data_IF_579854639856
#
_entry.id   IF_579854639856
#
_cell.length_a   1.000
_cell.length_b   1.000
_cell.length_c   1.000
_cell.angle_alpha   90.00
_cell.angle_beta   90.00
_cell.angle_gamma   90.00
#
_symmetry.space_group_name_H-M   'P 1'
#
loop_
_entity.id
_entity.type
_entity.pdbx_description
1 polymer ?
#
# COMPACT_ATOMS: atom_id res chain seq x y z
N UNK A 1 16.41 2.62 77.64
CA UNK A 1 17.05 1.29 76.84
C UNK A 1 16.03 0.78 76.06
N UNK A 2 16.41 1.41 75.00
CA UNK A 2 16.10 0.33 73.62
C UNK A 2 14.26 0.54 73.31
N UNK A 3 14.55 -0.21 71.57
CA UNK A 3 13.04 0.54 71.20
C UNK A 3 12.08 0.07 70.78
N UNK A 4 10.76 0.29 70.03
CA UNK A 4 10.08 -0.51 69.02
C UNK A 4 9.32 0.25 67.99
N UNK A 5 9.91 0.55 66.86
CA UNK A 5 10.12 -0.04 65.68
C UNK A 5 8.75 -0.07 65.03
N UNK A 6 9.08 0.85 64.57
CA UNK A 6 7.73 1.54 63.01
C UNK A 6 8.66 1.38 61.85
N UNK A 7 9.13 0.39 60.90
CA UNK A 7 9.52 0.00 60.09
C UNK A 7 8.36 0.21 58.85
N UNK A 8 8.41 1.37 58.54
CA UNK A 8 7.46 2.02 57.29
C UNK A 8 7.80 0.62 55.93
N UNK A 9 7.14 -0.32 55.65
CA UNK A 9 6.77 -1.30 54.81
C UNK A 9 7.20 -0.70 53.43
N UNK A 10 8.46 -0.35 53.03
CA UNK A 10 8.65 -0.29 51.46
C UNK A 10 8.31 -1.30 50.81
N UNK A 11 7.24 -1.49 50.09
CA UNK A 11 6.70 -2.40 49.13
C UNK A 11 7.49 -1.88 47.63
N UNK A 12 8.83 -2.97 47.75
CA UNK A 12 9.46 -2.91 46.61
C UNK A 12 8.89 -3.66 45.47
N UNK A 13 7.73 -3.11 44.62
CA UNK A 13 8.31 -3.58 43.82
C UNK A 13 9.46 -3.44 43.21
N UNK A 14 10.88 -4.55 42.94
CA UNK A 14 11.26 -5.09 42.66
C UNK A 14 11.33 -4.64 40.99
N UNK A 15 11.26 -3.09 40.43
CA UNK A 15 11.04 -3.29 39.10
C UNK A 15 11.94 -3.64 38.02
N UNK A 16 10.92 -5.22 37.48
CA UNK A 16 11.68 -5.68 36.35
C UNK A 16 11.79 -5.17 35.54
N UNK A 17 13.23 -4.61 35.39
CA UNK A 17 13.76 -3.74 34.17
C UNK A 17 13.52 -4.51 32.92
N UNK A 18 13.61 -6.38 32.67
CA UNK A 18 13.61 -6.70 31.71
C UNK A 18 12.14 -6.41 30.91
N UNK A 19 11.51 -5.96 31.25
CA UNK A 19 10.35 -6.01 30.13
C UNK A 19 10.80 -4.74 29.26
N UNK A 20 11.92 -4.28 29.19
CA UNK A 20 12.30 -2.94 28.51
C UNK A 20 13.21 -3.65 27.89
N UNK A 21 13.07 -3.89 26.29
CA UNK A 21 13.86 -4.47 25.46
C UNK A 21 15.68 -3.94 25.48
N UNK A 22 17.02 -4.53 25.34
CA UNK A 22 17.96 -4.24 25.29
C UNK A 22 18.27 -3.18 23.95
N UNK A 23 18.84 -2.14 24.07
CA UNK A 23 19.33 -1.25 22.79
C UNK A 23 20.73 -1.21 22.50
N UNK A 24 21.10 -2.01 20.89
CA UNK A 24 22.20 -1.79 21.05
C UNK A 24 22.75 -0.58 19.53
N UNK A 25 21.62 -0.34 19.07
CA UNK A 25 21.37 0.88 18.07
C UNK A 25 21.52 0.17 16.49
N UNK A 26 21.41 -1.30 16.21
CA UNK A 26 21.29 -2.10 15.41
C UNK A 26 19.44 -2.08 14.69
N UNK A 27 19.13 -3.15 15.97
CA UNK A 27 18.25 -3.78 15.56
C UNK A 27 16.77 -3.52 15.58
N UNK A 28 16.53 -2.09 16.24
CA UNK A 28 14.93 -1.25 16.55
C UNK A 28 15.45 -0.12 16.66
N UNK A 29 14.80 0.97 15.80
CA UNK A 29 14.83 2.26 15.67
C UNK A 29 14.48 2.88 17.13
N UNK A 30 15.54 3.65 17.00
CA UNK A 30 15.66 3.96 18.60
C UNK A 30 14.41 4.83 18.78
N UNK A 31 13.60 5.55 18.24
CA UNK A 31 13.06 6.11 18.60
C UNK A 31 11.33 4.87 18.62
N UNK A 32 11.03 3.65 18.47
CA UNK A 32 11.09 2.55 18.89
C UNK A 32 11.05 2.20 20.30
N UNK A 33 12.13 2.28 20.37
CA UNK A 33 12.80 1.58 21.47
C UNK A 33 12.42 2.55 22.72
N UNK A 34 12.72 3.75 22.52
CA UNK A 34 12.77 5.12 23.49
C UNK A 34 11.07 5.20 23.82
N UNK A 35 10.11 4.83 22.65
CA UNK A 35 8.37 5.16 23.46
C UNK A 35 8.08 3.84 23.95
N UNK A 36 8.62 2.73 23.76
CA UNK A 36 8.59 1.89 24.71
C UNK A 36 8.76 1.74 25.92
N UNK A 37 10.12 2.08 26.44
CA UNK A 37 10.98 2.58 27.87
C UNK A 37 10.21 3.33 28.30
N UNK A 38 9.54 4.37 27.77
CA UNK A 38 8.77 5.23 28.20
C UNK A 38 7.33 5.12 29.02
N UNK A 39 6.98 4.10 28.27
CA UNK A 39 5.61 3.46 28.15
C UNK A 39 5.45 2.75 29.55
N UNK A 40 6.75 1.62 29.50
CA UNK A 40 6.74 0.57 30.31
C UNK A 40 7.58 1.48 31.43
N UNK A 41 8.19 2.81 32.13
CA UNK A 41 8.42 3.86 33.17
C UNK A 41 7.14 4.24 33.54
N UNK A 42 6.31 4.48 32.81
CA UNK A 42 5.03 5.30 33.07
C UNK A 42 4.19 4.16 33.66
N UNK A 43 3.92 3.36 33.41
CA UNK A 43 2.99 1.74 33.83
C UNK A 43 4.24 1.32 35.26
N UNK A 44 5.12 1.64 35.05
CA UNK A 44 5.79 1.08 36.77
C UNK A 44 6.06 2.33 37.61
N UNK A 45 5.46 3.75 37.30
CA UNK A 45 5.84 4.67 38.30
C UNK A 45 6.83 5.19 38.35
N UNK A 46 8.08 4.57 37.27
CA UNK A 46 9.37 5.48 37.14
C UNK A 46 9.55 6.56 36.91
N UNK A 47 10.12 7.78 37.32
CA UNK A 47 10.24 9.26 37.04
C UNK A 47 11.23 9.36 36.27
N UNK A 48 12.07 8.54 37.06
CA UNK A 48 14.30 9.21 36.69
C UNK A 48 14.31 8.41 35.66
N UNK A 49 14.09 8.46 34.21
CA UNK A 49 14.33 7.93 33.36
C UNK A 49 15.76 8.31 32.89
N UNK A 50 16.44 8.68 33.42
CA UNK A 50 17.86 8.92 32.89
C UNK A 50 18.17 7.71 34.02
N UNK A 51 18.11 7.77 34.84
CA UNK A 51 18.58 5.98 35.42
C UNK A 51 18.69 4.63 34.54
N UNK A 52 17.22 4.50 34.60
CA UNK A 52 16.98 3.30 33.78
C UNK A 52 17.49 3.41 32.48
N UNK A 53 17.58 4.37 31.21
CA UNK A 53 18.25 3.87 29.77
C UNK A 53 19.73 3.08 29.92
N UNK A 54 20.56 3.92 30.71
CA UNK A 54 22.10 3.22 30.60
C UNK A 54 22.05 1.67 31.22
N UNK A 55 20.87 1.17 31.81
CA UNK A 55 20.90 -0.48 32.37
C UNK A 55 20.77 -0.84 30.95
N UNK A 56 19.77 -0.39 30.33
CA UNK A 56 19.47 -0.96 28.95
C UNK A 56 19.78 -0.90 27.02
N UNK A 57 20.93 -0.24 27.87
CA UNK A 57 22.09 0.74 26.31
C UNK A 57 22.90 -0.68 26.46
N UNK A 58 23.51 -0.93 25.65
CA UNK A 58 24.59 -1.73 25.27
C UNK A 58 25.17 -1.33 24.05
N UNK A 59 26.30 -2.27 23.71
CA UNK A 59 27.46 -1.80 22.55
C UNK A 59 27.80 -0.44 22.35
N UNK A 60 27.26 -0.30 21.20
CA UNK A 60 27.39 1.06 20.62
C UNK A 60 26.63 2.19 20.87
N UNK A 61 25.76 2.01 21.37
CA UNK A 61 24.29 2.66 21.73
C UNK A 61 24.72 3.39 23.45
N UNK A 62 25.44 2.36 24.31
CA UNK A 62 25.88 2.74 26.00
C UNK A 62 27.58 3.49 25.50
N UNK A 63 27.98 2.97 24.10
CA UNK A 63 29.60 4.05 24.09
C UNK A 63 28.82 6.01 23.80
N UNK A 64 27.81 5.88 23.37
CA UNK A 64 27.64 7.13 22.80
C UNK A 64 27.46 7.85 24.46
N UNK A 65 26.30 6.74 24.89
CA UNK A 65 25.70 7.57 26.61
C UNK A 65 27.25 7.81 27.21
N UNK A 66 28.25 7.09 27.12
CA UNK A 66 29.41 6.93 28.27
C UNK A 66 30.04 8.20 27.36
N UNK A 67 29.91 8.99 26.25
CA UNK A 67 30.62 10.10 25.96
C UNK A 67 29.72 11.94 26.19
N UNK A 68 28.60 11.57 26.64
CA UNK A 68 28.13 12.76 27.67
C UNK A 68 28.81 12.87 28.88
N UNK A 69 28.78 14.31 29.38
CA UNK A 69 29.22 14.42 30.50
C UNK A 69 28.50 14.60 31.85
N UNK A 70 29.01 14.88 32.95
CA UNK A 70 27.57 14.12 33.71
C UNK A 70 26.66 14.90 34.20
N UNK A 71 26.33 16.15 33.75
CA UNK A 71 25.22 17.27 33.94
C UNK A 71 24.16 16.56 32.55
N UNK A 72 24.80 15.92 31.45
CA UNK A 72 23.79 15.94 30.06
C UNK A 72 23.39 14.06 30.66
N UNK A 73 23.82 13.54 31.68
CA UNK A 73 23.88 11.73 31.89
C UNK A 73 22.94 12.25 33.23
N UNK A 74 22.03 13.39 33.66
CA UNK A 74 21.05 13.95 34.53
C UNK A 74 19.96 14.27 33.79
N UNK A 75 20.38 14.43 32.68
CA UNK A 75 18.78 14.82 31.99
C UNK A 75 18.41 13.93 31.05
N UNK A 76 17.19 13.31 30.84
CA UNK A 76 16.51 12.39 30.10
C UNK A 76 16.47 13.01 28.21
N UNK A 77 16.27 14.42 28.76
CA UNK A 77 15.86 14.90 27.50
C UNK A 77 17.18 15.14 26.16
N UNK A 78 18.30 15.69 27.29
CA UNK A 78 19.95 15.17 26.60
C UNK A 78 20.37 13.44 26.06
N UNK A 79 19.88 12.52 26.73
CA UNK A 79 20.47 11.64 26.45
C UNK A 79 19.44 10.97 25.35
N UNK A 80 18.47 11.43 25.35
CA UNK A 80 17.26 10.94 23.86
C UNK A 80 17.61 11.54 22.87
N UNK A 81 18.14 12.98 23.18
CA UNK A 81 18.68 13.55 21.48
C UNK A 81 20.11 13.11 20.98
N UNK A 82 20.86 12.96 22.15
CA UNK A 82 22.70 12.10 22.05
C UNK A 82 21.61 10.49 21.22
N UNK A 83 20.94 9.59 21.33
CA UNK A 83 20.59 8.54 20.96
C UNK A 83 19.83 8.72 19.42
N UNK A 84 18.59 9.97 19.32
CA UNK A 84 18.42 10.05 17.92
C UNK A 84 19.51 10.62 17.17
N UNK A 85 20.21 11.58 17.62
CA UNK A 85 21.42 12.00 16.90
C UNK A 85 22.19 11.00 16.42
N UNK A 86 22.57 9.60 16.72
CA UNK A 86 23.41 8.75 16.44
C UNK A 86 22.75 7.60 15.47
N UNK A 87 21.36 7.23 15.91
CA UNK A 87 21.01 6.03 15.25
C UNK A 87 19.45 6.02 14.88
N UNK A 88 19.05 7.68 14.69
CA UNK A 88 17.91 7.75 13.80
C UNK A 88 18.46 7.48 12.41
N UNK A 89 17.49 7.07 11.87
CA UNK A 89 17.62 6.64 10.29
C UNK A 89 17.52 7.90 9.42
N UNK A 90 18.48 7.95 8.87
CA UNK A 90 18.63 9.27 7.83
C UNK A 90 17.04 9.31 7.19
N UNK A 91 17.03 10.56 7.41
CA UNK A 91 15.47 11.47 6.48
C UNK A 91 15.62 11.08 4.99
N UNK A 92 16.51 10.49 4.31
CA UNK A 92 16.32 10.42 2.37
C UNK A 92 16.47 8.76 2.47
N UNK A 93 17.10 7.78 3.68
CA UNK A 93 16.77 6.27 3.69
C UNK A 93 15.40 6.35 4.11
N UNK A 94 15.10 6.92 5.08
CA UNK A 94 13.27 6.87 5.20
C UNK A 94 12.18 7.35 4.00
N UNK A 95 12.70 8.22 3.37
CA UNK A 95 12.03 8.70 1.89
C UNK A 95 12.11 7.02 1.26
N UNK A 96 12.99 7.16 0.86
CA UNK A 96 13.75 6.13 -0.08
C UNK A 96 12.72 5.04 0.25
N UNK A 97 12.82 4.30 1.86
CA UNK A 97 12.34 3.01 2.04
C UNK A 97 10.40 3.47 2.11
N UNK A 98 10.13 4.31 2.15
CA UNK A 98 8.69 4.54 1.88
C UNK A 98 8.19 4.65 0.73
N UNK A 99 8.68 5.82 -0.27
CA UNK A 99 8.48 5.02 -1.95
C UNK A 99 8.55 3.93 -2.27
N UNK A 100 9.81 2.47 -1.86
CA UNK A 100 10.11 1.47 -2.35
C UNK A 100 8.73 0.54 -1.52
N UNK A 101 8.38 1.00 -0.17
CA UNK A 101 7.33 -0.31 0.03
C UNK A 101 6.26 -0.60 -0.70
N UNK A 102 5.67 -1.56 -0.56
CA UNK A 102 4.95 -2.33 -1.31
C UNK A 102 4.63 -3.36 0.08
N UNK A 103 2.43 -3.12 -0.07
CA UNK A 103 2.43 -4.39 0.76
C UNK A 103 3.40 -5.89 0.95
N UNK A 104 3.51 -6.46 2.06
CA UNK A 104 4.01 -7.55 2.43
C UNK A 104 3.07 -8.97 2.26
N UNK A 105 3.59 -9.71 1.61
CA UNK A 105 2.51 -11.55 1.89
C UNK A 105 2.38 -11.92 3.56
N UNK A 106 1.23 -11.64 3.73
CA UNK A 106 0.82 -11.54 5.27
C UNK A 106 0.54 -11.15 5.84
N UNK A 107 1.21 -9.59 5.32
CA UNK A 107 0.71 -8.44 6.39
C UNK A 107 -0.51 -8.05 6.10
N UNK A 108 -0.91 -7.30 7.13
CA UNK A 108 -2.46 -6.89 6.99
C UNK A 108 -2.01 -5.19 6.44
N UNK A 109 -3.25 -4.92 5.89
CA UNK A 109 -3.59 -3.31 5.06
C UNK A 109 -3.10 -2.39 6.46
N UNK A 110 -3.44 -2.94 7.52
CA UNK A 110 -3.29 -1.69 8.63
C UNK A 110 -1.95 -1.63 8.91
N UNK A 111 -1.37 -2.86 9.63
CA UNK A 111 -0.18 -2.69 9.45
C UNK A 111 0.79 -1.78 8.39
N UNK A 112 0.71 -2.21 7.38
CA UNK A 112 1.18 -2.20 6.38
C UNK A 112 1.07 -0.28 6.40
N UNK A 113 -0.42 0.42 6.94
CA UNK A 113 -0.50 1.74 6.66
C UNK A 113 0.25 2.35 7.77
N UNK A 114 0.23 1.81 8.89
CA UNK A 114 1.03 2.20 10.36
C UNK A 114 2.25 2.34 9.99
N UNK A 115 2.96 1.60 9.11
CA UNK A 115 4.35 1.80 8.89
C UNK A 115 4.46 3.09 7.66
N UNK A 116 3.50 3.03 6.59
CA UNK A 116 4.11 3.81 5.94
C UNK A 116 3.65 5.66 6.69
N UNK A 117 2.92 5.54 7.46
CA UNK A 117 2.97 6.74 8.54
C UNK A 117 4.02 7.03 9.53
N UNK A 118 4.15 6.29 9.92
CA UNK A 118 5.93 6.10 10.22
C UNK A 118 7.20 6.15 9.87
N UNK A 119 7.30 5.92 8.58
CA UNK A 119 8.44 6.52 7.52
C UNK A 119 7.94 8.14 7.19
N UNK A 120 6.67 8.25 7.16
CA UNK A 120 6.38 9.52 6.96
C UNK A 120 6.70 10.53 7.76
N UNK A 121 6.72 10.33 8.95
CA UNK A 121 7.27 10.74 10.35
C UNK A 121 9.08 10.97 10.56
N UNK A 122 9.06 10.41 9.87
CA UNK A 122 10.66 10.07 10.22
C UNK A 122 11.81 11.71 9.27
N UNK A 123 10.79 11.47 8.00
CA UNK A 123 11.15 13.22 6.96
C UNK A 123 10.58 14.37 7.36
N UNK A 124 9.69 14.23 8.66
CA UNK A 124 8.78 15.48 8.37
C UNK A 124 7.22 15.15 8.47
N UNK A 125 7.10 13.88 7.88
CA UNK A 125 5.39 14.10 7.58
C UNK A 125 4.98 14.70 6.08
N UNK A 126 3.97 14.02 5.54
CA UNK A 126 2.75 14.13 4.89
C UNK A 126 1.73 14.42 4.93
N UNK A 127 1.34 15.27 3.74
CA UNK A 127 -0.40 15.23 4.02
C UNK A 127 -1.35 14.06 3.34
N UNK A 128 -2.53 13.84 4.20
CA UNK A 128 -2.96 12.50 4.11
C UNK A 128 -3.26 12.56 2.91
N UNK A 129 -3.42 12.97 1.50
CA UNK A 129 -3.68 12.76 0.32
C UNK A 129 -2.70 12.39 -0.11
N UNK A 130 -1.22 12.87 0.32
CA UNK A 130 -0.14 12.10 -0.04
C UNK A 130 0.01 10.57 0.49
N UNK A 131 -0.63 10.57 1.35
CA UNK A 131 -0.36 9.63 2.07
C UNK A 131 -1.17 8.27 1.76
N UNK A 132 -2.27 8.61 1.69
CA UNK A 132 -3.30 7.48 0.57
C UNK A 132 -3.05 7.47 -0.64
N UNK A 133 -2.24 8.21 -1.82
CA UNK A 133 -1.42 8.07 -2.44
C UNK A 133 -0.61 7.29 -2.45
N UNK A 134 0.75 6.92 -1.55
CA UNK A 134 1.89 5.96 -1.53
C UNK A 134 0.61 4.66 -0.98
N UNK A 135 -0.23 5.14 -0.33
CA UNK A 135 -0.47 3.65 0.47
C UNK A 135 -1.38 2.82 -1.31
N UNK A 136 -2.31 3.55 -1.16
CA UNK A 136 -2.64 2.85 -2.83
C UNK A 136 -1.89 2.48 -3.64
N UNK A 137 -0.37 3.05 -4.27
CA UNK A 137 0.55 2.72 -5.00
C UNK A 137 1.39 1.52 -4.54
N UNK A 138 1.35 1.05 -3.03
CA UNK A 138 2.19 0.42 -3.18
C UNK A 138 0.83 -1.25 -2.61
N UNK A 139 -0.06 -0.92 -2.63
CA UNK A 139 -1.15 -2.10 -2.91
C UNK A 139 -0.90 -3.62 -4.08
N UNK A 140 -1.39 -4.26 -3.79
CA UNK A 140 -0.83 -5.59 -5.62
C UNK A 140 -2.09 -4.67 -6.09
N UNK A 141 -1.32 -5.01 -7.88
CA UNK A 141 -2.39 -4.33 -9.04
C UNK A 141 -3.72 -4.00 -9.00
N UNK A 142 -4.23 -5.72 -8.44
CA UNK A 142 -5.43 -6.06 -8.45
C UNK A 142 -6.32 -5.05 -7.77
N UNK A 143 -5.67 -4.74 -6.55
CA UNK A 143 -6.16 -3.94 -5.36
C UNK A 143 -6.57 -2.77 -5.46
N UNK A 144 -4.88 -1.84 -6.10
CA UNK A 144 -5.47 -0.78 -6.56
C UNK A 144 -5.85 -0.32 -7.89
N UNK A 145 -6.22 -0.78 -9.13
CA UNK A 145 -6.93 -0.69 -9.49
C UNK A 145 -8.48 -0.39 -9.27
N UNK A 146 -8.80 -1.89 -8.40
CA UNK A 146 -10.29 -1.43 -7.86
C UNK A 146 -10.66 -0.49 -7.24
N UNK A 147 -9.71 0.03 -6.50
CA UNK A 147 -9.70 1.28 -5.68
C UNK A 147 -9.59 2.67 -6.62
N UNK A 148 -8.51 2.37 -7.38
CA UNK A 148 -8.85 4.08 -8.39
C UNK A 148 -9.92 3.62 -9.10
N UNK A 149 -10.71 2.64 -10.02
CA UNK A 149 -11.81 2.58 -10.06
C UNK A 149 -13.15 2.98 -9.34
N UNK A 150 -13.27 3.54 -8.50
CA UNK A 150 -14.46 3.20 -7.28
C UNK A 150 -14.46 4.87 -6.59
N UNK A 151 -15.13 5.80 -7.61
CA UNK A 151 -14.90 7.04 -6.92
C UNK A 151 -13.83 7.72 -6.92
N UNK A 152 -13.84 9.08 -7.14
CA UNK A 152 -12.71 9.83 -6.60
C UNK A 152 -11.78 9.33 -5.63
N UNK A 153 -11.20 9.24 -5.10
CA UNK A 153 -9.62 9.05 -3.95
C UNK A 153 -9.37 10.10 -3.66
N UNK A 154 -9.80 11.52 -4.21
CA UNK A 154 -9.93 12.44 -3.64
C UNK A 154 -10.22 13.14 -2.25
N UNK A 155 -12.38 12.57 -2.59
CA UNK A 155 -13.12 13.26 -1.28
C UNK A 155 -13.12 12.10 -0.71
N UNK A 156 -11.70 10.99 -0.43
CA UNK A 156 -12.29 9.74 0.74
C UNK A 156 -10.84 10.32 1.58
N UNK A 157 -11.72 10.20 2.73
CA UNK A 157 -10.35 9.97 4.13
C UNK A 157 -10.10 8.60 4.27
N UNK A 158 -8.59 8.71 4.74
CA UNK A 158 -7.90 7.00 4.43
C UNK A 158 -8.19 5.96 5.41
N UNK A 159 -9.47 6.67 6.47
CA UNK A 159 -10.29 5.58 7.16
C UNK A 159 -10.92 4.55 6.07
N UNK A 160 -11.81 5.36 4.94
CA UNK A 160 -12.68 4.77 4.17
C UNK A 160 -11.71 3.80 2.87
N UNK A 161 -10.72 4.50 2.75
CA UNK A 161 -9.78 4.12 1.78
C UNK A 161 -9.25 2.24 1.89
N UNK A 162 -8.69 2.54 3.39
CA UNK A 162 -8.62 1.25 4.13
C UNK A 162 -9.52 0.23 4.40
N UNK A 163 -10.76 0.43 4.47
CA UNK A 163 -12.06 -0.15 4.85
C UNK A 163 -12.30 -1.14 3.11
N UNK A 164 -12.21 0.03 1.96
CA UNK A 164 -12.36 -0.81 0.66
C UNK A 164 -10.62 -1.16 0.48
N UNK A 165 -10.08 -1.31 0.88
CA UNK A 165 -8.56 -2.19 0.89
C UNK A 165 -9.00 -3.37 1.29
N UNK A 166 -9.49 -3.38 2.61
CA UNK A 166 -9.43 -4.62 3.35
C UNK A 166 -10.88 -5.32 2.69
N UNK A 167 -11.53 -4.93 2.21
CA UNK A 167 -13.06 -5.70 1.34
C UNK A 167 -12.77 -6.15 -0.16
N UNK A 168 -11.78 -5.61 -0.40
CA UNK A 168 -10.89 -6.38 -1.92
C UNK A 168 -10.22 -7.66 -1.70
N UNK A 169 -8.86 -7.41 -0.79
CA UNK A 169 -8.19 -8.88 0.17
C UNK A 169 -9.08 -9.63 0.33
N UNK A 170 -10.36 -9.44 0.84
CA UNK A 170 -10.32 -10.48 1.17
C UNK A 170 -11.28 -11.40 0.17
N UNK A 171 -11.82 -10.78 -0.65
CA UNK A 171 -12.78 -11.43 -1.57
C UNK A 171 -11.62 -12.35 -3.09
N UNK A 172 -10.25 -11.46 -2.73
CA UNK A 172 -9.39 -12.32 -3.70
C UNK A 172 -8.99 -13.65 -2.94
N UNK A 173 -9.18 -14.12 -1.90
CA UNK A 173 -8.89 -15.03 -1.04
C UNK A 173 -9.58 -16.24 -0.97
N UNK A 174 -11.77 -16.15 -1.44
CA UNK A 174 -12.38 -16.99 -2.18
C UNK A 174 -12.77 -17.14 -3.13
N UNK A 175 -11.48 -16.71 -4.06
CA UNK A 175 -11.89 -17.05 -5.52
C UNK A 175 -11.04 -18.29 -5.99
N UNK A 176 -10.40 -19.16 -5.40
CA UNK A 176 -9.32 -20.72 -5.58
C UNK A 176 -9.66 -21.86 -4.75
N UNK A 177 -10.64 -22.16 -5.35
CA UNK A 177 -11.45 -23.32 -4.29
C UNK A 177 -12.51 -24.20 -5.17
N UNK A 178 -12.42 -25.29 -5.92
CA UNK A 178 -13.22 -26.57 -6.39
C UNK A 178 -14.38 -26.91 -6.41
N UNK A 179 -14.28 -27.01 -8.02
CA UNK A 179 -15.61 -27.81 -8.56
C UNK A 179 -15.83 -28.90 -7.94
N UNK A 180 -17.35 -29.26 -7.54
CA UNK A 180 -17.99 -30.55 -7.09
C UNK A 180 -19.79 -30.14 -8.21
N UNK A 181 -19.85 -30.70 -9.19
CA UNK A 181 -21.24 -30.86 -9.64
C UNK A 181 -21.69 -31.72 -9.09
N UNK A 182 -22.97 -31.47 -8.33
CA UNK A 182 -24.31 -31.89 -7.74
C UNK A 182 -25.61 -31.49 -8.35
N UNK A 183 -26.37 -32.29 -8.35
CA UNK A 183 -27.84 -32.13 -9.37
C UNK A 183 -28.95 -31.57 -7.77
N UNK A 184 -29.86 -31.04 -8.79
CA UNK A 184 -31.27 -31.22 -8.99
C UNK A 184 -31.91 -30.35 -7.65
N UNK A 185 -32.68 -29.34 -8.62
CA UNK A 185 -34.50 -29.70 -8.28
C UNK A 185 -34.55 -28.51 -7.60
N UNK A 186 -35.60 -26.86 -7.72
CA UNK A 186 -36.52 -26.90 -7.29
C UNK A 186 -36.84 -24.87 -7.19
N UNK A 187 -37.83 -24.69 -7.98
CA UNK A 187 -38.25 -23.38 -8.54
C UNK A 187 -38.56 -22.84 -7.14
N UNK A 188 -38.78 -21.58 -6.69
CA UNK A 188 -39.24 -20.50 -6.39
C UNK A 188 -39.16 -19.22 -6.09
N UNK A 189 -38.30 -18.22 -6.64
CA UNK A 189 -38.56 -16.59 -6.60
C UNK A 189 -38.63 -16.18 -5.40
N UNK A 190 -38.05 -14.95 -5.09
CA UNK A 190 -38.07 -13.61 -5.32
C UNK A 190 -37.29 -12.49 -4.87
N UNK A 191 -36.99 -11.73 -5.63
CA UNK A 191 -36.73 -9.87 -5.25
C UNK A 191 -35.17 -9.28 -5.46
N UNK A 192 -34.49 -8.55 -5.98
CA UNK A 192 -33.92 -7.93 -6.32
C UNK A 192 -32.50 -7.97 -5.54
N UNK A 193 -31.50 -7.02 -6.43
CA UNK A 193 -31.87 -5.97 -7.60
C UNK A 193 -30.02 -6.76 -8.49
N UNK A 194 -30.05 -6.50 -9.62
CA UNK A 194 -29.08 -7.20 -10.45
C UNK A 194 -27.87 -6.21 -10.45
N UNK A 195 -27.01 -7.22 -10.28
CA UNK A 195 -25.38 -6.99 -10.90
C UNK A 195 -25.69 -7.78 -11.85
N UNK A 196 -25.51 -7.28 -13.15
CA UNK A 196 -25.49 -7.66 -14.55
C UNK A 196 -23.98 -8.20 -14.67
N UNK A 197 -24.06 -9.36 -14.63
CA UNK A 197 -22.89 -10.02 -14.61
C UNK A 197 -23.38 -10.44 -16.34
N UNK A 198 -22.51 -9.77 -17.61
CA UNK A 198 -22.32 -9.58 -18.63
C UNK A 198 -22.22 -10.83 -19.16
N UNK A 199 -22.97 -11.55 -19.61
CA UNK A 199 -22.73 -12.90 -20.44
C UNK A 199 -22.66 -12.82 -22.09
N UNK A 200 -21.91 -13.66 -22.36
CA UNK A 200 -21.81 -13.74 -23.64
C UNK A 200 -22.80 -14.45 -24.33
N UNK A 201 -23.70 -13.87 -25.22
CA UNK A 201 -24.58 -14.39 -25.74
C UNK A 201 -24.03 -15.74 -27.33
N UNK A 202 -22.80 -15.36 -27.57
CA UNK A 202 -22.46 -16.21 -28.64
C UNK A 202 -21.37 -17.51 -27.70
N UNK A 203 -21.40 -17.17 -26.77
CA UNK A 203 -20.34 -18.74 -25.95
C UNK A 203 -20.87 -19.56 -24.58
N UNK A 204 -22.14 -18.39 -24.31
CA UNK A 204 -22.33 -18.42 -22.97
C UNK A 204 -21.54 -18.19 -21.35
N UNK A 205 -20.32 -17.72 -21.76
CA UNK A 205 -19.57 -17.85 -21.14
C UNK A 205 -19.31 -16.08 -20.16
N UNK A 206 -19.56 -16.21 -18.67
CA UNK A 206 -19.72 -14.59 -17.98
C UNK A 206 -18.17 -13.38 -18.21
N UNK A 207 -18.52 -13.08 -17.67
CA UNK A 207 -17.57 -11.44 -17.75
C UNK A 207 -17.17 -10.90 -18.88
N UNK A 208 -17.98 -10.78 -20.51
CA UNK A 208 -17.55 -10.19 -21.60
C UNK A 208 -18.84 -9.79 -22.33
N UNK A 209 -18.34 -9.04 -23.15
CA UNK A 209 -19.54 -8.81 -24.13
C UNK A 209 -19.76 -9.35 -25.46
N UNK A 210 -20.65 -10.00 -26.01
CA UNK A 210 -20.57 -10.90 -27.50
C UNK A 210 -19.40 -9.96 -28.62
N UNK A 211 -19.12 -8.51 -28.49
CA UNK A 211 -18.28 -8.12 -29.38
C UNK A 211 -16.98 -8.69 -28.84
N UNK A 212 -16.53 -8.79 -27.35
CA UNK A 212 -15.00 -8.98 -26.65
C UNK A 212 -14.94 -10.62 -26.60
N UNK A 213 -15.92 -11.46 -26.94
CA UNK A 213 -16.09 -12.92 -27.55
C UNK A 213 -14.56 -12.89 -28.32
N UNK A 214 -13.79 -13.92 -27.50
CA UNK A 214 -12.43 -14.23 -28.03
C UNK A 214 -12.61 -15.71 -28.95
N UNK A 215 -13.86 -16.41 -28.13
CA UNK A 215 -13.89 -17.69 -28.88
C UNK A 215 -14.65 -17.57 -29.94
N UNK A 216 -14.83 -16.56 -30.26
CA UNK A 216 -15.74 -16.06 -31.90
C UNK A 216 -15.19 -16.03 -33.52
N UNK A 217 -13.77 -16.03 -32.57
CA UNK A 217 -12.59 -16.02 -34.28
C UNK A 217 -12.37 -17.02 -35.27
N UNK A 218 -13.48 -17.88 -35.01
CA UNK A 218 -13.17 -19.19 -36.02
C UNK A 218 -14.77 -19.13 -36.62
N UNK A 219 -15.58 -18.11 -36.40
CA UNK A 219 -17.20 -18.63 -37.30
C UNK A 219 -18.09 -17.26 -37.33
N UNK A 220 -18.00 -16.93 -38.79
CA UNK A 220 -18.82 -15.38 -38.74
C UNK A 220 -17.85 -14.11 -39.09
N UNK A 221 -16.90 -13.69 -40.26
CA UNK A 221 -17.24 -12.80 -40.77
C UNK A 221 -18.19 -11.94 -40.84
N UNK A 222 -18.56 -10.85 -39.69
CA UNK A 222 -20.11 -10.36 -40.36
C UNK A 222 -19.54 -9.03 -41.26
N UNK A 223 -20.14 -9.79 -42.75
CA UNK A 223 -19.84 -9.17 -43.88
C UNK A 223 -19.76 -7.84 -44.02
N UNK A 224 -18.67 -7.34 -44.19
CA UNK A 224 -18.25 -6.03 -44.59
C UNK A 224 -19.67 -5.11 -45.41
N UNK A 225 -20.69 -6.20 -46.15
CA UNK A 225 -21.67 -5.21 -46.98
C UNK A 225 -22.80 -4.74 -45.77
N UNK A 226 -22.54 -3.74 -44.92
CA UNK A 226 -23.83 -3.84 -44.08
C UNK A 226 -23.49 -2.13 -43.22
N UNK A 227 -22.29 -1.63 -43.79
CA UNK A 227 -21.48 -0.10 -43.54
C UNK A 227 -21.73 0.53 -44.72
N UNK A 228 -22.35 1.66 -44.14
CA UNK A 228 -23.07 2.62 -45.07
C UNK A 228 -21.96 4.04 -45.07
N UNK A 229 -21.55 4.03 -46.32
CA UNK A 229 -21.04 5.24 -46.42
C UNK A 229 -21.64 6.24 -46.36
N UNK A 230 -21.01 7.35 -45.27
CA UNK A 230 -21.65 8.82 -44.67
C UNK A 230 -21.16 9.76 -45.92
N UNK A 231 -20.64 9.65 -47.03
CA UNK A 231 -20.49 10.87 -48.26
C UNK A 231 -21.63 10.35 -49.53
N UNK A 232 -21.66 8.98 -49.96
CA UNK A 232 -22.40 8.53 -50.77
C UNK A 232 -23.56 7.70 -50.30
N UNK A 233 -23.75 7.65 -49.13
CA UNK A 233 -25.41 6.67 -48.04
C UNK A 233 -25.34 5.18 -48.92
N UNK A 234 -24.51 4.64 -49.70
CA UNK A 234 -24.44 3.45 -50.10
C UNK A 234 -23.72 2.64 -49.30
N UNK A 235 -23.82 0.90 -49.12
CA UNK A 235 -23.47 -0.01 -48.36
C UNK A 235 -22.00 -0.48 -48.99
N UNK A 236 -21.54 -1.27 -48.27
CA UNK A 236 -20.59 -1.78 -48.22
C UNK A 236 -18.61 -1.15 -48.36
N UNK A 237 -18.94 0.01 -48.00
CA UNK A 237 -17.72 1.03 -47.84
C UNK A 237 -17.73 2.04 -46.48
N UNK A 238 -16.68 2.85 -46.06
CA UNK A 238 -16.88 3.54 -45.57
C UNK A 238 -16.67 5.09 -45.99
N UNK A 239 -16.69 6.39 -45.49
CA UNK A 239 -16.57 7.45 -46.16
C UNK A 239 -14.99 7.83 -47.14
N UNK A 240 -14.10 6.87 -46.03
CA UNK A 240 -12.59 6.88 -46.55
C UNK A 240 -12.13 6.05 -47.45
N UNK A 241 -13.14 5.03 -48.17
CA UNK A 241 -13.25 4.26 -48.99
C UNK A 241 -14.03 4.30 -50.37
N UNK A 242 -14.77 5.64 -50.00
CA UNK A 242 -15.64 5.61 -51.37
C UNK A 242 -15.34 5.92 -52.66
N UNK A 243 -15.63 5.33 -53.73
CA UNK A 243 -15.10 5.20 -54.92
C UNK A 243 -15.09 6.37 -55.76
N UNK A 244 -16.25 7.15 -55.50
CA UNK A 244 -16.86 8.55 -55.85
C UNK A 244 -16.36 9.51 -55.70
N UNK A 245 -14.84 9.57 -54.91
CA UNK A 245 -13.79 10.88 -54.98
C UNK A 245 -12.29 10.60 -54.79
N UNK A 246 -11.76 10.27 -56.31
CA UNK A 246 -10.38 9.87 -56.72
C UNK A 246 -10.26 10.24 -58.15
N UNK A 247 -9.95 11.70 -58.52
CA UNK A 247 -9.43 12.30 -59.56
C UNK A 247 -7.98 13.05 -58.86
N UNK A 248 -7.42 12.25 -58.45
CA UNK A 248 -5.92 13.24 -57.98
C UNK A 248 -4.73 12.32 -58.68
N UNK A 249 -4.44 12.47 -59.98
CA UNK A 249 -3.56 12.36 -61.14
C UNK A 249 -2.29 11.75 -60.22
N UNK A 250 -1.80 10.86 -61.24
CA UNK A 250 -0.79 9.99 -61.45
C UNK A 250 0.37 11.51 -62.16
N UNK A 251 1.70 11.89 -61.20
CA UNK A 251 2.87 12.38 -61.73
C UNK A 251 4.09 11.73 -61.07
N UNK A 252 4.72 11.25 -61.89
CA UNK A 252 5.88 10.53 -62.10
C UNK A 252 6.86 11.37 -61.45
N UNK A 253 7.65 10.87 -60.61
CA UNK A 253 9.51 11.71 -60.24
C UNK A 253 9.98 10.28 -60.71
N UNK A 254 11.11 10.74 -61.84
CA UNK A 254 11.88 9.59 -61.67
C UNK A 254 13.24 9.33 -60.89
N UNK A 255 13.64 8.55 -60.81
CA UNK A 255 14.63 7.95 -59.82
C UNK A 255 16.34 8.28 -60.36
N UNK A 256 17.21 9.17 -59.90
CA UNK A 256 18.82 9.06 -60.14
C UNK A 256 19.28 9.53 -58.80
N UNK A 257 19.96 8.43 -57.98
CA UNK A 257 21.13 8.66 -57.56
C UNK A 257 22.29 8.84 -58.43
N UNK A 258 23.79 8.81 -58.69
CA UNK A 258 24.73 8.12 -58.46
C UNK A 258 25.62 8.47 -57.14
N UNK A 259 26.38 7.55 -56.23
CA UNK A 259 27.63 7.65 -55.35
C UNK A 259 28.94 8.62 -55.97
N UNK A 260 29.87 8.52 -55.09
CA UNK A 260 31.26 8.87 -55.30
C UNK A 260 31.72 10.43 -55.66
N UNK A 261 32.66 11.02 -54.42
CA UNK A 261 33.72 10.52 -53.72
C UNK A 261 33.98 11.62 -52.78
#
# INVERSE_FOLDING_TARGET
MKPEDSAARVDGLATDLRLIPEFDGALHAVGEWLEKLELVCRLRGITELHTVVPLRLTAGAFSVYQQLNSADKNDFSKIKAALISAFAADKFVAYEQFVTRRLQDGESVDVYLAYLRRLAALFGGIPDNGLICAFVAGLPSSVSHILRAGSRLEDLDITQVLSRARAVLVEGVAGAGTTTPLDGSGRSHMTTPASTSVVCHVCNQPNHYARDCLAGRGGRRGSRSNVRCFSCRQLGHIASSCPGNGSGEVALAPASSPDCL
#
